data_IF_292902773661
#
_entry.id   IF_292902773661
#
_cell.length_a   1.000
_cell.length_b   1.000
_cell.length_c   1.000
_cell.angle_alpha   90.00
_cell.angle_beta   90.00
_cell.angle_gamma   90.00
#
_symmetry.space_group_name_H-M   'P 1'
#
loop_
_entity.id
_entity.type
_entity.pdbx_description
1 polymer ?
#
# COMPACT_ATOMS: atom_id res chain seq x y z
N UNK A 1 -4.23 -18.13 7.06
CA UNK A 1 -4.20 -16.59 7.96
C UNK A 1 -3.59 -15.99 8.38
N UNK A 2 -2.97 -14.96 8.93
CA UNK A 2 -2.20 -14.54 8.60
C UNK A 2 -0.89 -15.13 9.68
N UNK A 3 -1.12 -16.18 10.46
CA UNK A 3 -0.07 -16.75 11.26
C UNK A 3 0.60 -17.92 10.44
N UNK A 4 -0.13 -18.31 9.10
CA UNK A 4 0.52 -19.16 8.25
C UNK A 4 1.20 -18.80 7.20
N UNK A 5 1.38 -17.51 6.75
CA UNK A 5 1.75 -16.65 5.67
C UNK A 5 3.15 -16.09 6.21
N UNK A 6 4.17 -16.31 4.74
CA UNK A 6 5.09 -15.56 5.30
C UNK A 6 4.98 -13.91 4.80
N UNK A 7 3.92 -13.84 3.85
CA UNK A 7 3.65 -12.45 3.68
C UNK A 7 1.96 -11.76 3.72
N UNK A 8 1.84 -10.89 4.89
CA UNK A 8 0.61 -10.12 5.07
C UNK A 8 0.18 -9.28 4.38
N UNK A 9 -0.57 -9.11 3.71
CA UNK A 9 -1.77 -7.87 3.80
C UNK A 9 -2.40 -7.09 4.20
N UNK A 10 -2.33 -5.91 4.88
CA UNK A 10 -2.62 -4.98 5.72
C UNK A 10 -3.80 -4.13 4.64
N UNK A 11 -4.98 -4.93 4.79
CA UNK A 11 -6.13 -3.82 3.78
C UNK A 11 -7.51 -3.47 4.22
N UNK A 12 -6.95 -2.51 4.84
CA UNK A 12 -8.40 -2.27 6.33
C UNK A 12 -8.52 -0.61 6.19
N UNK A 13 -9.28 -0.13 6.53
CA UNK A 13 -9.62 1.17 6.84
C UNK A 13 -8.96 1.50 7.74
N UNK A 14 -8.48 3.04 7.21
CA UNK A 14 -7.35 4.02 8.09
C UNK A 14 -8.28 3.80 9.62
N UNK A 15 -9.14 3.63 10.02
CA UNK A 15 -9.98 3.95 11.32
C UNK A 15 -9.61 2.35 11.82
N UNK A 16 -8.95 1.94 12.92
CA UNK A 16 -8.65 1.23 13.27
C UNK A 16 -7.51 0.28 13.14
N UNK A 17 -6.53 0.85 12.04
CA UNK A 17 -5.30 0.61 11.65
C UNK A 17 -4.60 0.25 13.04
N UNK A 18 -4.19 1.12 13.76
CA UNK A 18 -3.59 1.06 14.64
C UNK A 18 -3.51 -0.01 15.90
N UNK A 19 -5.42 -0.32 16.21
CA UNK A 19 -5.75 -1.01 17.08
C UNK A 19 -5.58 -2.83 16.55
N UNK A 20 -5.95 -2.92 15.33
CA UNK A 20 -5.72 -4.02 14.47
C UNK A 20 -4.15 -4.37 14.94
N UNK A 21 -3.16 -3.72 14.09
CA UNK A 21 -2.01 -4.07 14.29
C UNK A 21 -1.34 -4.48 15.51
N UNK A 22 -1.78 -3.57 16.46
CA UNK A 22 -1.62 -3.82 18.06
C UNK A 22 -1.76 -5.14 18.43
N UNK A 23 -3.07 -5.23 18.27
CA UNK A 23 -3.64 -6.53 18.34
C UNK A 23 -3.22 -7.98 18.06
N UNK A 24 -2.00 -7.87 16.59
CA UNK A 24 -1.97 -8.92 15.64
C UNK A 24 -0.33 -8.91 15.95
N UNK A 25 0.36 -7.96 16.84
CA UNK A 25 1.87 -7.96 16.82
C UNK A 25 2.68 -9.42 16.99
N UNK A 26 2.35 -10.45 17.70
CA UNK A 26 2.57 -11.84 18.09
C UNK A 26 2.94 -12.81 16.78
N UNK A 27 1.58 -12.46 16.25
CA UNK A 27 1.21 -13.39 15.03
C UNK A 27 2.11 -12.86 13.63
N UNK A 28 2.14 -11.57 13.59
CA UNK A 28 2.86 -10.94 12.19
C UNK A 28 4.78 -10.70 13.11
N UNK A 29 5.59 -11.47 13.82
CA UNK A 29 6.70 -11.31 14.34
C UNK A 29 7.04 -12.20 13.11
N UNK A 30 8.31 -11.51 12.88
CA UNK A 30 9.17 -12.26 11.60
C UNK A 30 8.58 -11.98 10.22
N UNK A 31 7.77 -12.09 10.11
CA UNK A 31 7.21 -11.45 8.94
C UNK A 31 7.19 -10.81 7.91
N UNK A 32 6.78 -10.58 6.50
CA UNK A 32 7.08 -9.18 5.88
C UNK A 32 5.57 -8.73 5.85
N UNK A 33 5.37 -7.61 6.36
CA UNK A 33 3.84 -6.91 6.04
C UNK A 33 4.05 -6.26 5.23
N UNK A 34 2.99 -5.96 4.40
CA UNK A 34 2.61 -5.04 3.71
C UNK A 34 1.60 -4.15 4.21
N UNK A 35 1.93 -2.88 4.04
CA UNK A 35 1.13 -1.86 4.20
C UNK A 35 0.93 -1.36 3.44
N UNK A 36 -0.67 -1.20 2.90
CA UNK A 36 -1.43 -0.60 1.87
C UNK A 36 -2.53 0.46 2.07
N UNK A 37 -2.47 0.94 3.44
CA UNK A 37 -3.36 1.99 3.87
C UNK A 37 -3.21 3.37 3.60
N UNK A 38 -4.40 3.90 3.19
CA UNK A 38 -3.82 5.66 2.80
C UNK A 38 -5.10 6.13 4.16
N UNK A 39 -4.32 6.82 4.55
CA UNK A 39 -4.60 7.86 5.48
C UNK A 39 -5.64 8.59 4.99
N UNK A 40 -6.59 8.82 4.46
CA UNK A 40 -7.65 10.06 3.93
C UNK A 40 -8.78 10.20 4.56
N UNK A 41 -9.11 11.49 4.51
CA UNK A 41 -10.25 12.36 5.10
C UNK A 41 -11.26 12.69 3.97
N UNK A 42 -12.38 12.69 3.47
CA UNK A 42 -13.25 13.11 2.84
C UNK A 42 -14.44 14.64 2.96
N UNK A 43 -14.44 15.22 2.55
CA UNK A 43 -15.42 16.15 2.77
C UNK A 43 -16.04 16.51 1.13
N UNK A 44 -16.63 17.79 1.21
CA UNK A 44 -17.54 18.04 0.50
C UNK A 44 -17.04 18.65 -0.79
N UNK A 45 -15.64 18.68 -0.42
CA UNK A 45 -14.54 18.94 -1.88
C UNK A 45 -14.02 17.44 -2.14
N UNK A 46 -13.72 16.49 -1.68
CA UNK A 46 -13.23 15.17 -2.28
C UNK A 46 -12.52 14.70 -1.16
N UNK A 47 -11.54 14.00 -1.81
CA UNK A 47 -10.73 12.96 -0.61
C UNK A 47 -9.28 14.08 -0.30
N UNK A 48 -9.15 14.07 0.68
CA UNK A 48 -7.56 14.98 1.13
C UNK A 48 -6.58 13.89 2.07
N UNK A 49 -5.64 14.05 2.09
CA UNK A 49 -4.47 13.81 2.82
C UNK A 49 -4.71 13.47 4.50
N UNK A 50 -4.48 12.84 5.34
CA UNK A 50 -4.39 13.06 6.47
C UNK A 50 -3.04 13.05 7.17
N UNK A 51 -3.08 13.87 8.17
CA UNK A 51 -0.98 13.63 8.68
C UNK A 51 -0.90 12.62 9.78
N UNK A 52 -0.91 11.10 9.82
CA UNK A 52 -0.59 10.48 11.21
C UNK A 52 1.03 11.18 11.64
N UNK A 53 0.23 10.77 13.38
CA UNK A 53 1.77 11.69 14.19
C UNK A 53 3.49 10.77 14.09
N UNK A 54 3.02 9.47 13.49
CA UNK A 54 3.72 8.46 12.79
C UNK A 54 4.90 9.35 11.54
N UNK A 55 4.03 9.79 11.07
CA UNK A 55 4.36 10.27 9.61
C UNK A 55 3.60 9.56 8.29
N UNK A 56 3.46 8.42 8.70
CA UNK A 56 2.52 7.42 7.10
C UNK A 56 1.85 6.47 8.33
N UNK A 57 0.82 5.79 7.47
CA UNK A 57 0.09 4.58 8.13
C UNK A 57 1.10 3.30 7.81
N UNK A 58 2.46 3.36 6.96
CA UNK A 58 3.39 2.51 7.02
C UNK A 58 4.58 2.58 8.22
N UNK A 59 4.77 3.86 8.44
CA UNK A 59 5.73 4.17 9.55
C UNK A 59 4.84 3.88 11.21
N UNK A 60 3.66 4.07 11.08
CA UNK A 60 2.75 3.59 12.20
C UNK A 60 3.04 2.11 12.28
N UNK A 61 2.43 1.87 11.17
CA UNK A 61 2.69 -0.02 11.08
C UNK A 61 4.29 -0.47 11.40
N UNK A 62 5.19 0.16 11.25
CA UNK A 62 6.93 0.05 11.91
C UNK A 62 6.78 0.23 13.02
N UNK A 63 6.27 1.30 13.76
CA UNK A 63 6.31 1.47 15.15
C UNK A 63 5.14 0.61 15.84
N UNK A 64 4.20 -0.09 15.63
CA UNK A 64 3.64 -0.77 15.95
C UNK A 64 4.28 -2.39 16.30
N UNK A 65 4.71 -3.10 14.92
CA UNK A 65 5.05 -3.98 14.82
C UNK A 65 6.49 -4.13 14.71
N UNK A 66 7.26 -4.12 15.35
CA UNK A 66 9.16 -3.85 15.53
C UNK A 66 9.82 -5.16 14.95
N UNK A 67 8.92 -6.61 15.14
CA UNK A 67 9.81 -7.62 15.31
C UNK A 67 9.14 -7.86 13.57
N UNK A 68 8.41 -6.84 12.82
CA UNK A 68 8.38 -7.36 11.57
C UNK A 68 8.95 -6.75 10.45
N UNK A 69 8.81 -7.11 9.21
CA UNK A 69 9.83 -6.15 8.09
C UNK A 69 8.50 -5.63 7.64
N UNK A 70 8.33 -4.27 8.00
CA UNK A 70 7.25 -3.37 7.39
C UNK A 70 7.79 -3.31 5.80
N UNK A 71 6.37 -3.30 4.85
CA UNK A 71 6.56 -2.36 3.30
C UNK A 71 5.56 -1.65 3.23
N UNK A 72 5.27 -0.62 2.31
CA UNK A 72 4.06 0.26 1.96
C UNK A 72 4.32 -0.10 0.23
N UNK A 73 2.95 -0.78 -0.23
CA UNK A 73 2.96 -1.06 -1.65
C UNK A 73 1.41 -0.90 -1.89
N UNK A 74 0.88 -1.06 -3.05
CA UNK A 74 -0.53 -1.20 -3.23
C UNK A 74 -1.62 -0.10 -3.22
N UNK A 75 -0.67 1.22 -2.86
CA UNK A 75 -1.75 2.32 -1.85
C UNK A 75 -2.47 2.71 -3.21
N UNK A 76 -2.15 2.84 -4.47
CA UNK A 76 -3.35 3.53 -5.63
C UNK A 76 -3.56 2.34 -6.36
N UNK A 77 -3.51 0.77 -6.17
CA UNK A 77 -4.06 -0.08 -6.86
C UNK A 77 -5.56 -0.04 -6.62
N UNK A 78 -6.64 -0.51 -7.54
CA UNK A 78 -7.93 -0.03 -8.03
C UNK A 78 -8.75 -2.08 -7.24
N UNK A 79 -9.18 -1.73 -6.53
CA UNK A 79 -10.29 -2.87 -6.18
C UNK A 79 -10.69 -3.32 -6.91
N UNK A 80 -11.49 -2.88 -7.66
CA UNK A 80 -12.52 -2.49 -8.92
C UNK A 80 -11.59 -3.70 -10.09
N UNK A 81 -10.75 -3.17 -10.29
CA UNK A 81 -9.62 -4.01 -11.80
C UNK A 81 -9.34 -5.44 -11.14
N UNK A 82 -8.85 -5.44 -9.73
CA UNK A 82 -9.01 -7.04 -9.60
C UNK A 82 -9.84 -8.04 -9.58
N UNK A 83 -10.97 -7.06 -8.89
CA UNK A 83 -12.34 -8.06 -9.26
C UNK A 83 -12.92 -8.27 -10.02
N UNK A 84 -12.67 -7.47 -11.60
CA UNK A 84 -13.07 -7.58 -12.74
C UNK A 84 -12.63 -8.68 -13.46
N UNK A 85 -13.37 -10.27 -13.85
CA UNK A 85 -13.05 -10.99 -14.30
C UNK A 85 -12.75 -11.05 -15.70
N UNK A 86 -13.11 -10.11 -15.99
CA UNK A 86 -13.19 -9.55 -18.05
C UNK A 86 -11.84 -8.06 -17.98
N UNK A 87 -10.99 -7.79 -16.97
CA UNK A 87 -9.69 -7.47 -16.97
C UNK A 87 -8.53 -8.36 -16.81
N UNK A 88 -7.89 -8.65 -18.18
CA UNK A 88 -7.35 -9.43 -18.44
C UNK A 88 -5.36 -8.82 -17.55
N UNK A 89 -5.42 -7.89 -17.35
CA UNK A 89 -3.91 -7.54 -17.48
C UNK A 89 -4.54 -5.91 -16.44
N UNK A 90 -3.76 -5.33 -15.73
CA UNK A 90 -3.91 -4.11 -14.53
C UNK A 90 -2.59 -3.21 -15.83
N UNK A 91 -2.24 -2.29 -16.06
CA UNK A 91 -1.11 -1.82 -16.67
C UNK A 91 -0.67 -0.63 -15.69
N UNK A 92 0.03 -0.73 -14.47
CA UNK A 92 0.33 0.23 -13.48
C UNK A 92 2.09 -0.62 -13.03
N UNK A 93 2.91 0.53 -12.11
CA UNK A 93 3.72 0.10 -11.37
C UNK A 93 3.04 0.51 -10.06
N UNK A 94 3.28 -0.84 -9.17
CA UNK A 94 3.47 -0.96 -8.24
C UNK A 94 4.46 -0.18 -6.95
N UNK A 95 4.64 0.94 -6.47
CA UNK A 95 5.56 1.66 -5.84
C UNK A 95 5.93 0.96 -4.62
N UNK A 96 7.01 0.38 -4.50
CA UNK A 96 7.15 -0.45 -2.77
C UNK A 96 8.33 0.53 -2.08
N UNK A 97 8.14 0.89 -0.89
CA UNK A 97 8.91 1.04 -0.11
C UNK A 97 9.40 -0.36 0.92
N UNK A 98 10.31 0.31 2.14
CA UNK A 98 10.86 -0.66 2.77
C UNK A 98 12.20 -0.08 2.99
N UNK A 99 12.84 -0.35 4.43
CA UNK A 99 14.33 -0.75 4.83
C UNK A 99 14.93 -2.18 4.47
N UNK A 100 14.30 -3.14 4.49
CA UNK A 100 15.10 -4.13 4.22
C UNK A 100 14.84 -4.61 2.67
N UNK A 101 15.97 -4.91 1.83
CA UNK A 101 15.84 -5.07 0.70
C UNK A 101 15.19 -6.71 0.28
N UNK A 102 15.96 -7.69 1.22
CA UNK A 102 15.06 -8.78 1.16
C UNK A 102 13.37 -8.56 1.57
N UNK A 103 12.87 -7.92 1.93
CA UNK A 103 11.55 -7.51 1.72
C UNK A 103 10.92 -6.75 1.03
N UNK A 104 11.64 -5.90 -0.21
CA UNK A 104 11.31 -5.10 -0.93
C UNK A 104 10.86 -5.83 -1.88
N UNK A 105 12.02 -6.51 -2.50
CA UNK A 105 12.63 -7.38 -3.42
C UNK A 105 11.59 -8.70 -3.62
N UNK A 106 11.16 -9.23 -2.04
CA UNK A 106 9.78 -10.02 -2.22
C UNK A 106 8.16 -9.51 -2.73
N UNK A 107 8.32 -8.30 -2.60
CA UNK A 107 7.00 -7.56 -2.80
C UNK A 107 7.09 -7.26 -4.03
N UNK A 108 7.74 -6.86 -4.76
CA UNK A 108 8.00 -6.36 -6.19
C UNK A 108 7.77 -7.71 -6.86
N UNK A 109 8.37 -8.74 -6.45
CA UNK A 109 8.19 -10.20 -7.04
C UNK A 109 6.40 -10.42 -6.91
N UNK A 110 5.73 -9.93 -5.64
CA UNK A 110 4.71 -10.36 -5.68
C UNK A 110 3.66 -9.30 -6.71
N UNK A 111 4.06 -8.45 -6.52
CA UNK A 111 2.91 -7.04 -7.85
C UNK A 111 3.67 -8.00 -9.20
N UNK A 112 4.82 -8.37 -9.83
CA UNK A 112 5.17 -8.80 -10.63
C UNK A 112 4.43 -10.03 -11.21
N UNK A 113 3.78 -10.48 -10.47
CA UNK A 113 3.10 -11.79 -10.27
C UNK A 113 1.14 -11.30 -11.12
N UNK A 114 0.76 -9.93 -11.13
CA UNK A 114 -0.18 -9.97 -11.52
C UNK A 114 -0.02 -9.27 -12.94
N UNK A 115 -1.02 -9.83 -13.82
CA UNK A 115 -0.48 -9.10 -15.38
C UNK A 115 -1.11 -7.91 -15.54
N UNK A 116 0.34 -7.21 -16.06
CA UNK A 116 0.21 -6.16 -16.50
C UNK A 116 1.15 -4.94 -15.53
N UNK A 117 1.14 -5.46 -14.20
CA UNK A 117 1.50 -4.84 -12.98
C UNK A 117 3.24 -4.70 -13.20
N UNK A 118 3.48 -4.33 -12.36
CA UNK A 118 5.63 -3.81 -12.45
C UNK A 118 5.70 -3.18 -11.07
N UNK A 119 6.63 -4.26 -9.96
CA UNK A 119 6.47 -3.39 -8.50
C UNK A 119 8.25 -2.74 -9.17
N UNK A 120 8.19 -1.61 -9.06
CA UNK A 120 9.12 -0.92 -8.55
C UNK A 120 9.54 -0.54 -6.93
N UNK A 121 10.78 -0.18 -6.71
CA UNK A 121 11.06 0.34 -5.52
C UNK A 121 11.01 1.69 -5.63
N UNK A 122 10.42 2.39 -4.43
CA UNK A 122 10.72 3.81 -4.48
C UNK A 122 10.44 4.49 -3.30
N UNK A 123 11.88 3.94 -2.46
CA UNK A 123 12.84 4.12 -1.57
C UNK A 123 12.25 3.58 0.29
N UNK A 124 12.92 4.23 0.92
CA UNK A 124 12.33 3.73 2.23
C UNK A 124 10.98 4.25 2.87
N UNK A 125 10.44 3.77 4.21
CA UNK A 125 9.30 4.41 5.08
C UNK A 125 9.06 5.78 5.10
N UNK A 126 10.10 6.47 5.26
CA UNK A 126 10.06 8.03 5.35
C UNK A 126 9.72 8.22 4.28
N UNK A 127 9.66 7.43 3.23
CA UNK A 127 8.59 8.27 1.96
C UNK A 127 7.17 7.81 1.91
N UNK A 128 6.46 7.20 2.49
CA UNK A 128 5.38 6.50 2.09
C UNK A 128 4.56 7.22 2.52
N UNK A 129 4.44 8.39 3.01
CA UNK A 129 3.50 9.57 3.40
C UNK A 129 2.67 9.96 2.08
N UNK A 130 3.80 10.28 0.74
CA UNK A 130 4.13 10.53 -0.55
C UNK A 130 3.56 9.83 -1.28
N UNK A 131 3.16 8.51 -1.41
CA UNK A 131 2.62 7.68 -1.95
C UNK A 131 1.22 7.35 -1.31
N UNK A 132 1.03 7.21 -0.15
CA UNK A 132 -0.60 7.42 0.36
C UNK A 132 -1.42 8.56 0.04
N UNK A 133 -0.41 9.60 0.20
CA UNK A 133 -1.65 10.82 0.19
C UNK A 133 -1.36 11.23 -1.42
N UNK A 134 -0.99 10.88 -2.34
CA UNK A 134 -1.03 10.61 -4.01
C UNK A 134 -2.48 10.35 -4.20
N UNK A 135 -2.90 9.22 -3.65
CA UNK A 135 -3.88 8.64 -3.75
C UNK A 135 -5.26 9.48 -3.80
N UNK A 136 -5.20 10.49 -3.01
CA UNK A 136 -6.19 11.80 -3.00
C UNK A 136 -6.53 12.37 -4.26
N UNK A 137 -5.12 12.09 -4.71
CA UNK A 137 -5.07 13.16 -6.47
C UNK A 137 -5.78 11.67 -7.34
N UNK A 138 -5.25 10.69 -7.39
CA UNK A 138 -5.75 9.75 -8.22
C UNK A 138 -7.46 9.95 -7.75
N UNK A 139 -8.28 9.77 -6.55
CA UNK A 139 -9.65 9.64 -6.59
C UNK A 139 -9.95 10.71 -7.54
N UNK A 140 -9.39 11.76 -7.25
CA UNK A 140 -9.64 13.20 -8.16
C UNK A 140 -9.86 12.91 -9.51
N UNK A 141 -9.09 12.53 -10.02
CA UNK A 141 -8.79 11.95 -11.38
C UNK A 141 -9.83 10.78 -11.78
N UNK A 142 -10.16 9.84 -10.74
CA UNK A 142 -11.43 8.99 -11.27
C UNK A 142 -12.21 9.25 -11.24
N UNK A 143 -12.94 10.59 -10.47
CA UNK A 143 -13.68 10.79 -10.28
C UNK A 143 -14.65 11.69 -11.48
N UNK A 144 -12.99 12.73 -12.11
CA UNK A 144 -13.11 13.28 -12.93
C UNK A 144 -13.80 12.83 -14.46
N UNK A 145 -12.68 11.70 -14.71
CA UNK A 145 -12.39 11.52 -15.85
C UNK A 145 -13.08 9.91 -16.27
N UNK A 146 -14.13 9.36 -14.78
CA UNK A 146 -14.45 7.96 -14.66
C UNK A 146 -13.81 7.00 -15.26
N UNK A 147 -12.56 6.86 -14.60
CA UNK A 147 -11.54 5.95 -15.04
C UNK A 147 -11.18 5.51 -13.94
N UNK A 148 -9.90 4.44 -13.52
CA UNK A 148 -9.29 3.38 -12.77
C UNK A 148 -7.51 3.92 -13.14
N UNK A 149 -7.16 5.44 -12.66
CA UNK A 149 -5.92 5.50 -13.41
C UNK A 149 -4.98 5.20 -11.70
N UNK A 150 -4.08 4.68 -12.60
CA UNK A 150 -2.70 4.36 -11.74
C UNK A 150 -1.47 5.28 -12.65
N UNK A 151 -0.28 4.37 -11.82
CA UNK A 151 1.08 5.23 -11.62
C UNK A 151 1.43 3.99 -12.95
N UNK A 152 2.36 4.89 -13.99
CA UNK A 152 4.04 4.47 -14.70
C UNK A 152 5.28 5.32 -14.59
N UNK A 153 6.08 4.72 -13.81
CA UNK A 153 7.23 5.35 -14.16
C UNK A 153 7.91 4.99 -15.17
N UNK A 154 8.47 6.08 -16.14
CA UNK A 154 9.16 6.09 -17.33
C UNK A 154 10.23 5.73 -17.15
N UNK A 155 10.73 5.13 -18.23
CA UNK A 155 12.54 5.51 -18.03
C UNK A 155 13.41 4.40 -17.19
N UNK A 156 12.43 3.29 -16.98
CA UNK A 156 12.81 2.12 -16.18
C UNK A 156 12.57 0.59 -16.57
#
# INVERSE_FOLDING_TARGET
TAATSDIVIVAVPWEGHAELLASLRTELAGKIVVDCVNPLGFDKQGAYALKPEEGSAAQQAAALLPDSRVTAAFHHLSAVLLLDQAVDEVDIDVLVLGEERAATDAVQALANRVPGMRGVFAGRLRNAHQVESLVANLISVNRRYKAHAGLRVTDI
#
